data_IF_744721586844
#
_entry.id   IF_744721586844
#
_cell.length_a   1.000
_cell.length_b   1.000
_cell.length_c   1.000
_cell.angle_alpha   90.00
_cell.angle_beta   90.00
_cell.angle_gamma   90.00
#
_symmetry.space_group_name_H-M   'P 1'
#
loop_
_entity.id
_entity.type
_entity.pdbx_description
1 polymer ?
#
# COMPACT_ATOMS: atom_id res chain seq x y z
N UNK A 1 23.28 -19.35 -6.85
CA UNK A 1 22.23 -18.25 -5.52
C UNK A 1 21.96 -17.17 -6.29
N UNK A 2 20.59 -16.81 -6.29
CA UNK A 2 19.66 -15.58 -6.75
C UNK A 2 20.25 -14.82 -5.94
N UNK A 3 20.62 -13.56 -6.64
CA UNK A 3 21.08 -12.36 -5.49
C UNK A 3 19.86 -11.82 -4.84
N UNK A 4 20.04 -11.49 -3.30
CA UNK A 4 19.15 -10.46 -2.50
C UNK A 4 18.42 -9.42 -3.13
N UNK A 5 17.39 -8.70 -2.97
CA UNK A 5 17.13 -7.25 -3.21
C UNK A 5 18.32 -6.36 -2.84
N UNK A 6 18.82 -6.76 -2.08
CA UNK A 6 19.50 -5.39 -1.29
C UNK A 6 21.05 -5.62 -2.15
N UNK A 7 21.46 -6.70 -2.44
CA UNK A 7 22.56 -6.73 -3.09
C UNK A 7 22.46 -6.17 -4.61
N UNK A 8 21.25 -6.19 -5.35
CA UNK A 8 20.70 -5.52 -6.32
C UNK A 8 20.90 -4.47 -6.38
N UNK A 9 20.50 -3.27 -5.33
CA UNK A 9 20.36 -2.05 -5.27
C UNK A 9 21.43 -1.29 -5.38
N UNK A 10 21.81 -0.55 -6.52
CA UNK A 10 22.83 0.51 -6.67
C UNK A 10 22.01 2.44 -6.41
N UNK A 11 22.66 3.06 -5.79
CA UNK A 11 22.97 4.15 -5.73
C UNK A 11 21.11 4.72 -5.45
N UNK A 12 21.21 4.53 -4.13
CA UNK A 12 20.13 5.47 -3.44
C UNK A 12 20.47 5.87 -2.28
N UNK A 13 21.53 5.98 -1.42
CA UNK A 13 21.81 6.23 -0.24
C UNK A 13 21.08 7.57 0.72
N UNK A 14 21.17 8.79 -0.26
CA UNK A 14 20.48 9.92 0.21
C UNK A 14 19.19 9.44 0.65
N UNK A 15 18.63 8.75 -0.32
CA UNK A 15 16.82 8.61 -0.19
C UNK A 15 16.75 7.71 0.91
N UNK A 16 17.18 6.47 1.27
CA UNK A 16 17.61 5.33 2.49
C UNK A 16 18.00 6.57 3.40
N UNK A 17 18.72 7.45 3.71
CA UNK A 17 19.30 7.68 4.88
C UNK A 17 17.93 9.03 4.84
N UNK A 18 17.50 9.32 4.72
CA UNK A 18 16.11 10.53 4.77
C UNK A 18 14.86 9.04 5.09
N UNK A 19 14.84 8.09 4.88
CA UNK A 19 14.21 7.44 5.33
C UNK A 19 14.27 6.74 6.98
N UNK A 20 15.64 6.31 6.78
CA UNK A 20 16.14 5.95 8.08
C UNK A 20 15.83 7.02 9.43
N UNK A 21 16.27 8.23 9.03
CA UNK A 21 15.65 9.37 9.86
C UNK A 21 15.03 9.77 10.39
N UNK A 22 13.56 9.52 9.77
CA UNK A 22 11.92 9.38 9.77
C UNK A 22 11.66 7.92 10.56
N UNK A 23 12.06 7.43 10.52
CA UNK A 23 11.96 5.72 11.20
C UNK A 23 12.42 6.12 12.24
N UNK A 24 13.73 6.75 12.47
CA UNK A 24 14.56 6.53 13.92
C UNK A 24 14.13 8.37 14.96
N UNK A 25 13.55 8.64 13.93
CA UNK A 25 12.55 10.09 14.58
C UNK A 25 13.46 11.47 14.77
N UNK A 26 14.25 10.98 14.19
CA UNK A 26 15.38 12.03 13.65
C UNK A 26 15.04 12.92 13.18
N UNK A 27 13.79 12.73 11.50
CA UNK A 27 13.78 13.59 10.85
C UNK A 27 11.79 14.07 11.60
N UNK A 28 12.26 15.77 11.31
CA UNK A 28 10.80 16.35 12.02
C UNK A 28 9.89 16.25 11.01
N UNK A 29 10.36 15.95 9.27
CA UNK A 29 8.86 15.78 8.34
C UNK A 29 8.83 14.24 8.42
N UNK A 30 7.69 13.35 8.66
CA UNK A 30 7.20 12.23 8.60
C UNK A 30 6.60 11.60 7.32
N UNK A 31 6.88 13.01 6.48
CA UNK A 31 6.09 12.79 4.93
C UNK A 31 6.97 12.82 4.19
N UNK A 32 7.38 11.82 3.38
CA UNK A 32 8.31 11.94 2.04
C UNK A 32 7.91 11.62 0.79
N UNK A 33 7.44 12.24 0.08
CA UNK A 33 6.91 12.49 -1.65
C UNK A 33 8.35 12.38 -2.43
N UNK A 34 8.08 11.05 -3.02
CA UNK A 34 8.82 10.32 -4.08
C UNK A 34 8.83 10.69 -5.77
N UNK A 35 9.74 11.41 -6.30
CA UNK A 35 8.84 12.24 -7.66
C UNK A 35 10.05 11.37 -8.75
N UNK A 36 9.95 10.55 -9.60
CA UNK A 36 10.96 10.11 -10.19
C UNK A 36 10.01 9.70 -12.10
N UNK A 37 10.74 9.76 -12.75
CA UNK A 37 10.46 9.20 -14.41
C UNK A 37 10.13 7.79 -14.39
N UNK A 38 9.38 7.23 -15.75
CA UNK A 38 9.17 5.82 -15.53
C UNK A 38 10.61 5.18 -15.78
N UNK A 39 10.94 3.78 -14.87
CA UNK A 39 11.84 3.15 -15.05
C UNK A 39 13.18 3.54 -14.02
N UNK A 40 12.75 4.79 -13.51
CA UNK A 40 14.08 5.34 -12.28
C UNK A 40 13.90 4.63 -10.55
N UNK A 41 13.75 3.56 -10.57
CA UNK A 41 13.60 2.17 -9.44
C UNK A 41 12.49 2.77 -8.40
N UNK A 42 11.44 3.76 -8.78
CA UNK A 42 10.41 3.96 -7.63
C UNK A 42 10.01 2.91 -6.51
N UNK A 43 9.25 1.74 -7.28
CA UNK A 43 9.38 0.47 -6.53
C UNK A 43 10.16 -0.35 -6.21
N UNK A 44 11.22 -0.41 -6.71
CA UNK A 44 12.21 -1.08 -6.13
C UNK A 44 12.69 -0.22 -4.71
N UNK A 45 13.11 0.80 -4.75
CA UNK A 45 13.08 1.79 -3.43
C UNK A 45 12.37 1.74 -2.48
N UNK A 46 10.59 1.16 -2.80
CA UNK A 46 9.63 1.34 -1.91
C UNK A 46 9.92 -0.15 -0.99
N UNK A 47 10.13 -0.91 -2.35
CA UNK A 47 10.69 -2.29 -1.30
C UNK A 47 11.97 -2.49 -0.48
N UNK A 48 12.74 -1.54 -0.56
CA UNK A 48 13.70 -1.49 0.04
C UNK A 48 13.18 -0.82 0.94
N UNK A 49 12.67 0.22 1.47
CA UNK A 49 11.96 0.49 2.56
C UNK A 49 11.41 -0.56 3.71
N UNK A 50 10.23 -1.34 3.11
CA UNK A 50 9.73 -2.14 3.43
C UNK A 50 10.72 -3.41 4.10
N UNK A 51 11.89 -3.39 3.20
CA UNK A 51 12.71 -4.45 3.81
C UNK A 51 12.96 -3.53 5.17
N UNK A 52 13.47 -2.55 4.97
CA UNK A 52 13.94 -1.96 6.69
C UNK A 52 13.19 -1.38 7.37
N UNK A 53 11.63 -1.34 7.13
CA UNK A 53 10.91 -1.33 8.80
C UNK A 53 10.44 -2.75 8.56
N UNK A 54 10.53 -3.86 7.97
CA UNK A 54 10.47 -5.19 8.50
C UNK A 54 11.60 -5.80 9.49
N UNK A 55 12.39 -5.10 8.98
CA UNK A 55 14.37 -5.71 9.73
C UNK A 55 14.32 -5.01 11.12
N UNK A 56 13.18 -4.03 11.04
CA UNK A 56 12.80 -3.08 12.87
C UNK A 56 12.09 -3.85 13.26
N UNK A 57 11.32 -4.72 12.57
CA UNK A 57 9.82 -4.92 13.16
C UNK A 57 8.89 -4.26 13.28
N UNK A 58 8.57 -3.26 12.02
CA UNK A 58 7.98 -1.91 12.16
C UNK A 58 6.89 -2.40 11.70
N UNK A 59 5.32 -2.24 12.16
CA UNK A 59 4.18 -2.51 11.72
C UNK A 59 4.13 -1.60 10.06
N UNK A 60 3.88 -2.22 9.00
CA UNK A 60 3.90 -1.58 7.50
C UNK A 60 3.00 -1.78 6.53
N UNK A 61 2.68 -1.13 5.66
CA UNK A 61 1.63 -1.29 4.75
C UNK A 61 2.35 -0.92 2.97
N UNK A 62 2.32 -1.74 1.86
CA UNK A 62 2.56 -1.27 0.82
C UNK A 62 1.12 -1.32 0.32
N UNK A 63 0.97 -0.33 -0.46
CA UNK A 63 0.11 -0.20 -1.48
C UNK A 63 0.37 -0.09 -2.93
N UNK A 64 0.18 -0.43 -4.16
CA UNK A 64 0.66 -0.07 -5.39
C UNK A 64 -0.50 0.12 -6.03
N UNK A 65 -0.63 1.53 -6.20
CA UNK A 65 -2.52 1.81 -7.45
C UNK A 65 -2.00 1.32 -8.71
N UNK A 66 -1.18 0.60 -9.17
CA UNK A 66 -1.13 -0.20 -10.53
C UNK A 66 -1.80 -1.40 -10.89
N UNK A 67 -1.97 -1.96 -8.92
CA UNK A 67 -2.43 -3.32 -9.07
C UNK A 67 -3.39 -4.13 -9.82
N UNK A 68 -4.35 -3.11 -10.09
CA UNK A 68 -5.79 -3.02 -10.91
C UNK A 68 -7.03 -2.72 -9.75
N UNK A 69 -6.36 -2.92 -8.60
CA UNK A 69 -7.57 -2.99 -7.60
C UNK A 69 -8.36 -0.84 -7.97
N UNK A 70 -9.37 -1.20 -7.87
CA UNK A 70 -10.09 0.14 -7.54
C UNK A 70 -10.28 0.35 -5.69
N UNK A 71 -9.61 1.32 -5.20
CA UNK A 71 -8.92 1.34 -4.00
C UNK A 71 -10.56 2.46 -3.51
N UNK A 72 -11.41 2.54 -2.92
CA UNK A 72 -12.38 3.10 -1.89
C UNK A 72 -11.85 3.64 -0.08
N UNK A 73 -12.64 3.95 0.19
CA UNK A 73 -12.44 4.02 1.70
C UNK A 73 -12.35 2.75 2.77
N UNK A 74 -13.22 2.02 2.40
CA UNK A 74 -14.01 0.76 2.87
C UNK A 74 -12.59 -0.66 2.29
N UNK A 75 -11.84 -0.70 1.31
CA UNK A 75 -11.31 -1.07 0.67
C UNK A 75 -9.71 -1.09 1.25
N UNK A 76 -9.43 0.36 1.16
CA UNK A 76 -7.99 1.13 2.03
C UNK A 76 -8.01 0.47 3.10
N UNK A 77 -8.77 0.91 4.24
CA UNK A 77 -9.59 0.55 5.66
C UNK A 77 -8.80 -1.07 5.96
N UNK A 78 -9.62 -1.63 5.42
CA UNK A 78 -10.13 -3.48 5.45
C UNK A 78 -7.88 -3.63 5.09
N UNK A 79 -7.21 -3.23 3.69
CA UNK A 79 -6.40 -3.63 3.34
C UNK A 79 -5.28 -2.81 4.51
N UNK A 80 -5.15 -2.08 5.31
CA UNK A 80 -4.37 -1.40 5.68
C UNK A 80 -4.34 -2.40 7.51
N UNK A 81 -5.75 -2.41 7.81
CA UNK A 81 -5.95 -3.51 8.73
C UNK A 81 -4.83 -4.67 9.00
N UNK A 82 -5.35 -5.64 7.57
CA UNK A 82 -4.68 -6.68 7.48
C UNK A 82 -3.24 -6.57 7.31
N UNK A 83 -3.10 -5.69 6.79
CA UNK A 83 -1.45 -5.34 6.83
C UNK A 83 -0.45 -4.96 7.90
N UNK A 84 -1.26 -4.48 8.91
CA UNK A 84 -0.84 -3.58 10.14
C UNK A 84 -1.11 -4.78 11.15
N UNK A 85 -1.68 -5.91 10.98
CA UNK A 85 -1.93 -6.80 12.24
C UNK A 85 -3.41 -6.71 12.42
N UNK A 86 -4.42 -7.76 12.03
CA UNK A 86 -5.69 -7.56 12.52
C UNK A 86 -6.20 -7.59 14.15
N UNK A 87 -5.02 -7.92 14.75
CA UNK A 87 -5.13 -7.83 16.49
C UNK A 87 -5.40 -6.45 17.05
N UNK A 88 -4.35 -5.61 16.22
CA UNK A 88 -4.58 -4.26 16.70
C UNK A 88 -6.10 -3.75 16.45
N UNK A 89 -6.74 -3.92 16.02
CA UNK A 89 -8.20 -3.34 15.06
C UNK A 89 -8.97 -3.93 15.69
N UNK A 90 -9.38 -4.70 16.88
CA UNK A 90 -10.57 -5.28 17.30
C UNK A 90 -11.75 -4.47 17.51
N UNK A 91 -11.42 -3.20 17.72
CA UNK A 91 -12.65 -1.59 17.49
C UNK A 91 -13.14 -1.61 16.58
N UNK A 92 -12.43 -1.63 15.39
CA UNK A 92 -12.57 -0.91 14.39
C UNK A 92 -13.68 -2.07 13.43
N UNK A 93 -13.24 -3.92 13.87
CA UNK A 93 -13.70 -5.18 13.32
C UNK A 93 -15.43 -4.76 13.94
N UNK A 94 -15.22 -4.27 15.28
CA UNK A 94 -17.33 -4.44 16.16
C UNK A 94 -17.84 -3.16 15.18
N UNK A 95 -16.34 -2.23 14.65
CA UNK A 95 -17.74 -0.60 14.41
C UNK A 95 -17.88 -1.29 12.93
N UNK A 96 -17.24 -2.50 11.91
CA UNK A 96 -17.46 -2.77 10.77
C UNK A 96 -19.10 -3.80 11.09
N UNK A 97 -18.52 -4.80 11.53
CA UNK A 97 -19.98 -5.60 12.05
C UNK A 97 -21.28 -5.03 12.75
N UNK A 98 -20.98 -4.32 13.36
CA UNK A 98 -22.15 -3.32 13.56
C UNK A 98 -22.78 -2.74 12.32
N UNK A 99 -21.99 -1.92 11.42
CA UNK A 99 -22.38 -1.36 10.29
C UNK A 99 -23.31 -2.55 9.34
N UNK A 100 -22.27 -3.40 8.80
CA UNK A 100 -22.81 -4.44 7.86
C UNK A 100 -23.93 -5.91 8.48
N UNK A 101 -24.13 -5.69 9.89
CA UNK A 101 -25.12 -6.62 10.66
C UNK A 101 -26.44 -6.06 10.16
N UNK A 102 -27.25 -6.02 8.64
CA UNK A 102 -28.19 -5.82 8.91
C UNK A 102 -29.38 -5.50 10.22
N UNK A 103 -29.98 -4.28 9.93
CA UNK A 103 -30.99 -4.27 10.95
C UNK A 103 -32.08 -5.38 10.19
N UNK A 104 -32.05 -6.36 10.17
CA UNK A 104 -33.37 -7.09 10.20
C UNK A 104 -34.39 -7.06 11.10
N UNK A 105 -35.55 -5.71 10.57
CA UNK A 105 -36.79 -5.39 11.32
C UNK A 105 -37.50 -6.46 10.35
N UNK A 106 -37.70 -7.43 11.14
CA UNK A 106 -38.90 -8.50 10.74
C UNK A 106 -40.33 -7.79 11.09
N UNK A 107 -40.88 -6.92 10.24
CA UNK A 107 -42.13 -6.02 10.37
C UNK A 107 -43.11 -7.55 10.30
N UNK A 108 -43.56 -7.82 11.33
CA UNK A 108 -44.57 -8.80 10.99
C UNK A 108 -45.69 -8.12 11.17
N UNK A 109 -46.52 -8.64 10.72
CA UNK A 109 -47.56 -7.29 10.51
C UNK A 109 -48.45 -7.66 11.35
N UNK A 110 -48.78 -6.19 11.33
CA UNK A 110 -50.02 -5.77 12.57
C UNK A 110 -49.77 -6.62 13.95
N UNK A 111 -48.59 -6.13 15.02
CA UNK A 111 -48.92 -5.93 16.29
C UNK A 111 -47.39 -5.77 16.63
N UNK A 112 -48.07 -4.71 17.55
CA UNK A 112 -46.41 -4.13 18.69
C UNK A 112 -45.03 -4.83 18.46
N UNK A 113 -44.42 -4.01 17.93
CA UNK A 113 -42.99 -4.37 18.01
C UNK A 113 -42.21 -4.55 19.59
N UNK A 114 -41.91 -5.69 19.71
CA UNK A 114 -41.16 -6.05 20.25
C UNK A 114 -39.78 -6.66 19.88
N UNK A 115 -38.43 -5.93 20.55
CA UNK A 115 -36.99 -6.65 19.89
C UNK A 115 -36.85 -7.95 20.11
N UNK A 116 -37.45 -8.70 18.63
CA UNK A 116 -37.03 -10.33 18.70
C UNK A 116 -35.56 -10.66 18.32
N UNK A 117 -34.91 -10.86 19.52
CA UNK A 117 -33.87 -11.79 19.00
C UNK A 117 -34.12 -13.12 19.16
N UNK A 118 -33.47 -13.45 16.94
CA UNK A 118 -33.41 -14.58 16.54
C UNK A 118 -31.87 -15.05 16.48
N UNK A 119 -32.05 -15.80 17.52
CA UNK A 119 -30.53 -16.94 18.04
C UNK A 119 -30.57 -17.76 16.74
N UNK A 120 -29.42 -17.56 15.41
CA UNK A 120 -28.94 -18.79 14.52
C UNK A 120 -28.46 -19.84 15.18
N UNK A 121 -28.57 -20.52 15.57
CA UNK A 121 -28.33 -21.73 16.21
C UNK A 121 -28.07 -22.96 15.07
N UNK A 122 -27.48 -23.86 15.04
CA UNK A 122 -27.14 -25.19 13.75
C UNK A 122 -28.45 -25.61 13.83
N UNK A 123 -29.65 -25.46 13.98
CA UNK A 123 -30.64 -26.15 14.11
C UNK A 123 -32.19 -25.78 14.67
N UNK A 124 -32.80 -25.21 12.95
CA UNK A 124 -33.97 -24.17 13.62
C UNK A 124 -34.72 -24.95 12.53
N UNK A 125 -35.51 -25.45 13.26
CA UNK A 125 -36.92 -26.27 12.82
C UNK A 125 -37.98 -25.20 13.17
N UNK A 126 -38.70 -24.52 11.88
CA UNK A 126 -40.20 -23.29 12.02
C UNK A 126 -40.89 -24.33 12.04
N UNK A 127 -41.52 -25.05 12.68
CA UNK A 127 -42.99 -25.26 12.59
C UNK A 127 -44.15 -24.36 12.84
N UNK A 128 -44.80 -23.96 11.54
CA UNK A 128 -46.26 -22.88 11.37
C UNK A 128 -45.85 -21.37 11.42
N UNK A 129 -45.13 -20.99 10.07
CA UNK A 129 -44.81 -19.75 9.74
C UNK A 129 -44.84 -19.57 8.48
N UNK A 130 -45.67 -18.54 8.03
CA UNK A 130 -45.94 -18.50 6.09
C UNK A 130 -44.77 -18.03 6.12
N UNK A 131 -43.69 -17.87 6.63
CA UNK A 131 -42.12 -17.61 5.78
C UNK A 131 -41.59 -17.80 4.77
N UNK A 132 -41.95 -17.84 3.38
CA UNK A 132 -41.24 -18.28 2.19
C UNK A 132 -40.47 -18.24 2.38
N UNK A 133 -38.95 -18.56 2.66
CA UNK A 133 -37.38 -18.01 2.70
C UNK A 133 -37.16 -18.92 1.48
N UNK A 134 -37.21 -17.92 -0.02
CA UNK A 134 -36.99 -18.41 -0.69
C UNK A 134 -35.56 -18.10 -1.10
N UNK A 135 -34.51 -19.51 -0.95
CA UNK A 135 -33.37 -19.86 -1.46
C UNK A 135 -32.11 -19.03 -1.28
N UNK A 136 -31.32 -18.89 -0.17
CA UNK A 136 -30.48 -18.51 0.26
C UNK A 136 -29.45 -20.18 0.22
N UNK A 137 -29.02 -20.51 -0.61
CA UNK A 137 -27.96 -21.80 -0.54
C UNK A 137 -26.86 -21.39 0.22
N UNK A 138 -26.34 -22.05 1.07
CA UNK A 138 -25.51 -22.45 1.92
C UNK A 138 -24.21 -22.64 1.31
N UNK A 139 -23.87 -21.66 1.27
CA UNK A 139 -22.43 -21.14 0.78
C UNK A 139 -21.85 -20.33 1.45
N UNK A 140 -21.31 -20.14 2.69
CA UNK A 140 -20.96 -19.34 3.44
C UNK A 140 -19.03 -19.56 2.81
N UNK A 141 -18.65 -18.33 1.27
CA UNK A 141 -17.60 -18.13 0.84
C UNK A 141 -16.99 -17.22 1.77
N UNK A 142 -16.17 -16.96 2.72
CA UNK A 142 -15.25 -16.23 3.19
C UNK A 142 -14.48 -15.61 1.99
N UNK A 143 -14.98 -14.59 1.72
CA UNK A 143 -14.33 -14.14 0.40
C UNK A 143 -15.42 -12.05 0.94
N UNK A 144 -15.14 -11.97 2.29
CA UNK A 144 -15.94 -11.05 2.75
C UNK A 144 -16.11 -9.66 2.19
N UNK A 145 -16.40 -9.67 0.47
CA UNK A 145 -16.64 -8.33 0.22
C UNK A 145 -17.84 -7.42 0.97
N UNK A 146 -17.20 -6.17 1.44
CA UNK A 146 -18.31 -5.35 2.16
C UNK A 146 -19.09 -4.72 1.54
N UNK A 147 -20.65 -5.26 1.28
CA UNK A 147 -21.38 -4.58 0.64
C UNK A 147 -21.96 -3.78 1.56
N UNK A 148 -21.95 -2.16 1.61
CA UNK A 148 -23.14 -1.80 2.70
C UNK A 148 -24.13 -1.43 1.64
N UNK A 149 -24.57 -2.13 1.68
CA UNK A 149 -26.48 -2.30 1.24
C UNK A 149 -27.44 -0.96 1.88
N UNK A 150 -27.41 0.18 1.59
CA UNK A 150 -27.92 1.52 1.98
C UNK A 150 -28.35 1.82 0.59
N UNK A 151 -29.33 2.57 0.02
CA UNK A 151 -29.73 3.25 -0.28
C UNK A 151 -29.42 4.89 -0.83
N UNK A 152 -29.43 5.34 0.92
CA UNK A 152 -29.39 6.37 1.71
C UNK A 152 -27.81 6.72 1.07
N UNK A 153 -27.35 7.47 0.70
CA UNK A 153 -25.75 8.50 0.77
C UNK A 153 -25.37 9.12 1.98
N UNK A 154 -26.68 9.33 2.68
CA UNK A 154 -26.17 9.87 4.26
C UNK A 154 -25.85 8.93 5.25
N UNK A 155 -26.50 8.02 5.22
CA UNK A 155 -26.52 6.66 6.12
C UNK A 155 -25.09 5.88 5.22
N UNK A 156 -24.76 5.92 4.54
CA UNK A 156 -23.39 5.71 3.87
C UNK A 156 -22.03 6.29 4.15
N UNK A 157 -22.62 7.22 4.25
CA UNK A 157 -21.21 8.24 4.75
C UNK A 157 -21.39 8.43 6.17
N UNK A 158 -22.08 8.59 6.78
CA UNK A 158 -21.84 7.96 8.43
C UNK A 158 -21.58 7.07 8.61
N UNK A 159 -21.90 5.79 7.79
CA UNK A 159 -20.95 4.23 8.46
C UNK A 159 -19.18 4.79 8.05
N UNK A 160 -19.20 5.24 6.40
CA UNK A 160 -17.68 5.36 6.42
C UNK A 160 -16.91 6.37 7.36
N UNK A 161 -17.60 7.31 7.96
CA UNK A 161 -16.89 8.04 8.96
C UNK A 161 -16.86 7.57 10.08
N UNK A 162 -17.89 6.82 10.93
CA UNK A 162 -17.94 5.90 11.71
C UNK A 162 -16.61 4.61 11.71
N UNK A 163 -16.38 4.08 10.28
CA UNK A 163 -15.43 3.41 10.38
C UNK A 163 -14.17 3.41 10.31
N UNK A 164 -13.52 4.99 10.07
CA UNK A 164 -12.68 5.96 9.26
C UNK A 164 -12.16 6.31 11.05
N UNK A 165 -13.34 6.60 11.79
CA UNK A 165 -12.53 7.09 13.10
C UNK A 165 -12.49 6.12 13.62
N UNK A 166 -12.83 4.32 13.86
CA UNK A 166 -12.55 3.43 14.57
C UNK A 166 -11.35 2.56 13.90
N UNK A 167 -10.72 2.92 12.75
CA UNK A 167 -9.62 2.88 12.11
C UNK A 167 -8.79 3.48 13.41
N UNK A 168 -8.52 5.07 12.48
CA UNK A 168 -8.09 5.61 13.36
C UNK A 168 -7.47 5.93 15.12
N UNK A 169 -8.79 5.38 15.77
CA UNK A 169 -8.51 5.35 17.45
C UNK A 169 -7.47 3.84 17.19
N UNK A 170 -7.46 3.13 16.65
CA UNK A 170 -6.77 2.36 16.00
C UNK A 170 -5.19 2.17 15.81
N UNK A 171 -5.22 2.93 14.89
CA UNK A 171 -3.66 3.46 14.62
C UNK A 171 -3.12 4.63 14.95
N UNK A 172 -4.29 4.99 15.86
CA UNK A 172 -3.27 6.22 17.01
C UNK A 172 -2.63 5.24 18.29
N UNK A 173 -3.56 4.01 19.15
CA UNK A 173 -3.09 3.44 19.60
C UNK A 173 -2.10 2.42 19.44
N UNK A 174 -2.06 1.79 17.87
CA UNK A 174 -0.85 1.35 17.27
C UNK A 174 0.76 1.87 17.56
N UNK A 175 0.23 3.46 17.02
CA UNK A 175 1.39 4.41 16.55
C UNK A 175 1.95 4.97 18.31
N UNK A 176 0.89 4.56 19.14
CA UNK A 176 1.92 5.07 20.41
C UNK A 176 2.71 3.82 20.89
N UNK A 177 2.34 2.59 20.70
CA UNK A 177 3.63 1.83 21.00
C UNK A 177 4.83 1.76 20.10
N UNK A 178 4.46 2.02 18.80
CA UNK A 178 5.80 1.67 18.04
C UNK A 178 5.23 2.58 16.54
N UNK A 179 6.30 2.98 15.99
CA UNK A 179 6.12 3.30 14.44
C UNK A 179 5.64 2.33 13.27
N UNK A 180 4.70 3.05 12.64
CA UNK A 180 3.49 2.71 11.66
C UNK A 180 4.15 3.28 10.45
N UNK A 181 4.60 2.51 9.37
CA UNK A 181 4.91 3.00 7.93
C UNK A 181 3.98 2.97 6.89
N UNK A 182 3.22 3.69 6.27
CA UNK A 182 2.87 3.26 4.57
C UNK A 182 3.39 4.12 3.51
N UNK A 183 3.54 2.99 2.65
CA UNK A 183 4.31 2.90 1.26
C UNK A 183 3.09 2.83 0.45
N UNK A 184 3.41 4.40 -0.57
CA UNK A 184 2.34 3.73 -1.74
C UNK A 184 2.86 4.13 -2.83
N UNK A 185 3.31 3.46 -3.57
CA UNK A 185 3.52 3.18 -4.86
C UNK A 185 2.62 3.75 -6.37
N UNK A 186 3.09 4.27 -7.06
CA UNK A 186 2.51 4.41 -8.49
C UNK A 186 1.13 5.35 -8.22
N UNK A 187 1.25 6.28 -7.44
CA UNK A 187 0.51 7.05 -6.26
C UNK A 187 -0.31 8.16 -7.24
N UNK A 188 0.50 8.19 -8.96
CA UNK A 188 -0.39 9.08 -9.71
C UNK A 188 -1.67 8.20 -10.34
N UNK A 189 -1.98 6.91 -9.61
CA UNK A 189 -3.38 6.46 -10.63
C UNK A 189 -4.35 6.50 -9.45
N UNK A 190 -3.47 6.95 -8.10
CA UNK A 190 -4.89 7.78 -7.28
C UNK A 190 -5.49 9.30 -7.60
N UNK A 191 -5.50 9.50 -8.88
CA UNK A 191 -5.82 10.74 -9.81
C UNK A 191 -6.71 9.72 -10.48
N UNK A 192 -7.87 10.68 -11.04
CA UNK A 192 -8.75 10.45 -12.13
C UNK A 192 -8.32 10.81 -12.95
N UNK A 193 -7.37 11.69 -13.43
CA UNK A 193 -7.31 12.62 -14.54
C UNK A 193 -5.85 12.65 -15.48
N UNK A 194 -5.07 12.01 -16.08
CA UNK A 194 -4.06 11.90 -16.64
C UNK A 194 -2.80 13.35 -16.43
N UNK A 195 -3.65 14.20 -16.76
CA UNK A 195 -2.63 15.50 -16.97
C UNK A 195 -2.57 16.88 -16.01
N UNK A 196 -3.81 16.65 -15.28
CA UNK A 196 -4.18 17.63 -13.73
C UNK A 196 -4.35 16.65 -12.91
N UNK A 197 -4.03 16.56 -11.69
CA UNK A 197 -4.30 16.35 -10.58
C UNK A 197 -5.74 16.35 -10.13
N UNK A 198 -6.56 15.09 -10.06
CA UNK A 198 -8.18 15.35 -9.57
C UNK A 198 -8.41 14.11 -8.70
N UNK A 199 -8.39 14.72 -7.32
CA UNK A 199 -8.60 13.38 -6.60
C UNK A 199 -9.32 12.59 -6.48
N UNK A 200 -9.19 11.47 -6.56
CA UNK A 200 -9.83 10.16 -6.75
C UNK A 200 -10.43 9.79 -5.34
N UNK A 201 -10.91 8.73 -5.43
CA UNK A 201 -11.30 8.15 -3.38
C UNK A 201 -10.21 7.84 -2.49
N UNK A 202 -9.03 7.18 -3.22
CA UNK A 202 -8.14 6.71 -3.12
C UNK A 202 -7.40 7.98 -2.01
N UNK A 203 -7.26 8.76 -3.32
CA UNK A 203 -6.31 9.86 -2.85
C UNK A 203 -7.20 10.67 -1.60
N UNK A 204 -8.39 11.13 -1.81
CA UNK A 204 -9.37 11.94 -0.88
C UNK A 204 -8.77 11.34 0.70
N UNK A 205 -8.88 9.57 0.38
CA UNK A 205 -9.03 9.12 2.02
C UNK A 205 -7.49 9.27 2.40
N UNK A 206 -6.16 9.47 1.47
CA UNK A 206 -4.62 9.23 1.95
C UNK A 206 -4.62 11.05 2.13
N UNK A 207 -5.18 11.45 1.68
CA UNK A 207 -4.67 13.20 1.64
C UNK A 207 -5.45 13.44 2.42
N UNK A 208 -7.20 13.47 1.78
CA UNK A 208 -7.85 14.62 3.28
C UNK A 208 -8.01 13.68 5.05
N UNK A 209 -7.80 12.23 5.05
CA UNK A 209 -7.65 11.61 5.84
C UNK A 209 -6.64 10.97 7.00
N UNK A 210 -5.83 10.31 6.48
CA UNK A 210 -4.23 10.04 6.60
C UNK A 210 -3.13 11.23 6.93
N UNK A 211 -2.72 11.69 5.63
CA UNK A 211 -1.83 12.74 6.08
C UNK A 211 -2.42 14.13 6.56
N UNK A 212 -3.69 14.71 6.17
CA UNK A 212 -4.09 15.70 7.45
C UNK A 212 -4.37 15.14 8.97
N UNK A 213 -4.00 14.18 9.65
CA UNK A 213 -4.17 13.68 10.49
C UNK A 213 -2.66 13.88 11.37
N UNK A 214 -1.84 13.56 10.25
CA UNK A 214 -0.25 13.49 10.74
C UNK A 214 0.07 15.13 10.63
N UNK A 215 -0.83 16.25 9.87
CA UNK A 215 -0.07 17.66 9.84
C UNK A 215 -1.00 18.39 11.03
N UNK A 216 -2.04 17.89 11.42
CA UNK A 216 -2.34 18.05 12.66
C UNK A 216 -1.89 17.42 13.99
N UNK A 217 -0.69 17.04 13.98
CA UNK A 217 0.25 15.83 15.20
C UNK A 217 -1.00 15.09 15.87
N UNK A 218 -1.85 14.58 15.17
CA UNK A 218 -2.47 13.03 16.17
C UNK A 218 -1.96 11.81 15.97
N UNK A 219 -1.29 11.87 14.79
CA UNK A 219 -0.51 10.87 14.32
C UNK A 219 0.77 11.24 14.56
N UNK A 220 1.79 11.36 15.22
CA UNK A 220 2.86 11.50 15.55
C UNK A 220 4.26 10.61 14.98
N UNK A 221 3.56 8.91 15.37
CA UNK A 221 4.62 8.00 15.27
C UNK A 221 3.93 7.18 14.02
N UNK A 222 3.64 7.88 12.73
CA UNK A 222 3.05 7.27 11.77
C UNK A 222 3.96 7.75 10.40
N UNK A 223 4.84 7.19 10.03
CA UNK A 223 5.77 7.82 8.31
C UNK A 223 4.92 7.55 7.10
N UNK A 224 5.05 8.20 6.52
CA UNK A 224 4.39 8.35 4.87
C UNK A 224 5.53 8.49 4.03
N UNK A 225 5.57 7.44 2.96
CA UNK A 225 5.98 7.71 1.45
C UNK A 225 4.65 7.59 0.45
N UNK A 226 4.78 9.15 -0.38
CA UNK A 226 4.10 8.89 -1.62
C UNK A 226 5.11 8.70 -2.56
N UNK A 227 5.36 7.80 -3.38
CA UNK A 227 5.61 7.51 -4.66
C UNK A 227 5.14 7.30 -5.79
N UNK A 228 5.64 8.34 -7.22
CA UNK A 228 4.89 7.99 -8.05
C UNK A 228 5.66 9.05 -8.96
N UNK A 229 5.42 9.00 -10.53
CA UNK A 229 5.70 9.92 -11.09
C UNK A 229 5.08 11.69 -11.07
N UNK A 230 3.73 11.46 -10.80
CA UNK A 230 3.31 12.84 -10.53
C UNK A 230 3.17 12.90 -9.45
N UNK A 231 2.39 13.96 -8.23
CA UNK A 231 1.92 13.83 -6.73
C UNK A 231 0.99 14.35 -6.65
N UNK A 232 -0.56 14.90 -6.05
CA UNK A 232 -0.35 16.35 -5.56
C UNK A 232 0.19 17.23 -4.96
N UNK A 233 -0.51 18.64 -5.11
CA UNK A 233 0.38 19.61 -4.78
C UNK A 233 -0.10 20.11 -3.21
N UNK A 234 0.92 20.33 -2.53
CA UNK A 234 0.74 20.28 -1.19
C UNK A 234 1.13 21.81 -0.81
N UNK A 235 -0.07 22.60 -0.49
CA UNK A 235 0.36 24.22 -0.06
C UNK A 235 1.53 24.31 1.31
N UNK A 236 1.88 25.32 1.51
CA UNK A 236 2.49 25.82 2.83
C UNK A 236 2.39 24.96 3.95
N UNK A 237 0.98 25.17 4.67
CA UNK A 237 0.57 24.68 5.53
C UNK A 237 1.26 23.15 5.74
N UNK A 238 2.23 22.49 4.93
CA UNK A 238 2.98 20.74 5.12
C UNK A 238 3.93 21.21 5.05
N UNK A 239 4.98 21.99 5.41
CA UNK A 239 6.62 22.35 5.17
C UNK A 239 7.03 21.82 6.33
N UNK A 240 6.20 21.69 7.22
CA UNK A 240 6.99 21.30 8.57
C UNK A 240 7.02 19.56 8.44
N UNK A 241 5.87 19.33 7.66
CA UNK A 241 5.48 17.34 7.97
C UNK A 241 6.60 16.85 6.50
N UNK A 242 6.26 17.73 5.42
CA UNK A 242 6.22 16.96 4.25
C UNK A 242 8.02 17.39 3.73
N UNK A 243 9.00 16.27 3.16
CA UNK A 243 9.89 16.32 2.57
C UNK A 243 9.60 15.91 1.30
N UNK A 244 10.45 16.68 -0.07
CA UNK A 244 10.41 16.17 -1.34
C UNK A 244 11.57 15.71 -1.80
N UNK A 245 11.67 14.53 -2.44
CA UNK A 245 12.77 13.95 -2.73
C UNK A 245 12.78 13.34 -4.38
N UNK A 246 13.38 13.72 -5.18
CA UNK A 246 13.10 13.11 -6.68
C UNK A 246 14.56 11.91 -6.56
N UNK A 247 14.59 10.74 -8.03
CA UNK A 247 15.00 10.01 -8.33
C UNK A 247 15.87 10.63 -9.00
N UNK A 248 17.07 10.79 -9.42
CA UNK A 248 17.87 11.33 -10.60
C UNK A 248 18.37 9.99 -11.64
N UNK A 249 18.82 9.99 -12.75
CA UNK A 249 19.42 9.30 -13.68
C UNK A 249 20.72 8.75 -12.73
N UNK A 250 21.16 6.99 -13.01
CA UNK A 250 22.27 7.30 -12.14
C UNK A 250 23.56 7.56 -13.02
N UNK A 251 24.53 8.23 -12.35
CA UNK A 251 25.88 7.67 -12.68
C UNK A 251 27.05 6.61 -13.22
N UNK A 252 27.25 7.12 -14.46
CA UNK A 252 28.40 5.93 -15.14
C UNK A 252 28.84 4.75 -14.00
N UNK A 253 29.52 5.32 -12.71
CA UNK A 253 29.73 4.53 -11.56
C UNK A 253 29.14 3.88 -11.05
N UNK A 254 27.86 3.97 -11.24
CA UNK A 254 27.11 3.15 -9.85
C UNK A 254 26.53 1.74 -11.22
N UNK A 255 26.50 2.08 -12.89
CA UNK A 255 25.86 1.13 -13.54
C UNK A 255 27.06 0.40 -13.95
N UNK A 256 28.65 0.69 -13.56
CA UNK A 256 29.34 -0.25 -13.55
C UNK A 256 29.99 -0.91 -12.87
N UNK A 257 29.62 -0.44 -11.27
CA UNK A 257 29.13 -1.17 -9.84
C UNK A 257 28.81 -2.65 -10.25
N UNK A 258 26.94 -1.86 -10.22
CA UNK A 258 26.17 -3.17 -10.99
C UNK A 258 26.39 -4.09 -11.99
N UNK A 259 26.99 -4.03 -13.41
CA UNK A 259 27.28 -5.02 -13.79
C UNK A 259 28.18 -5.57 -13.16
N UNK A 260 29.13 -5.12 -12.61
CA UNK A 260 30.90 -5.96 -12.33
C UNK A 260 30.20 -6.69 -11.19
N UNK A 261 29.89 -6.11 -10.30
CA UNK A 261 29.43 -6.73 -9.04
C UNK A 261 28.65 -7.09 -8.79
N UNK A 262 27.62 -6.99 -8.68
CA UNK A 262 26.42 -7.04 -8.57
C UNK A 262 25.44 -8.07 -9.83
N UNK A 263 25.59 -8.20 -10.85
CA UNK A 263 25.52 -9.09 -11.52
C UNK A 263 26.45 -9.97 -12.40
N UNK A 264 27.61 -9.82 -11.67
CA UNK A 264 28.51 -10.91 -12.14
C UNK A 264 29.06 -10.92 -13.08
N UNK A 265 29.46 -10.11 -13.77
CA UNK A 265 29.94 -9.18 -15.09
C UNK A 265 31.28 -9.41 -14.89
N UNK A 266 32.19 -9.50 -14.78
CA UNK A 266 33.12 -9.24 -13.94
C UNK A 266 34.43 -9.05 -15.10
N UNK A 267 34.53 -9.74 -15.72
CA UNK A 267 35.19 -9.72 -17.30
C UNK A 267 34.73 -8.72 -18.24
N UNK A 268 33.60 -8.08 -18.13
CA UNK A 268 33.73 -6.47 -18.96
C UNK A 268 34.86 -5.52 -18.51
N UNK A 269 35.42 -4.98 -19.74
CA UNK A 269 36.65 -4.09 -20.17
C UNK A 269 35.55 -3.44 -19.71
N UNK A 270 36.71 -2.08 -19.67
CA UNK A 270 36.25 -0.56 -19.12
C UNK A 270 35.40 0.24 -20.24
N UNK A 271 35.91 -0.04 -21.35
CA UNK A 271 35.35 0.27 -22.88
C UNK A 271 34.39 -0.27 -22.98
N UNK A 272 33.89 -1.79 -22.66
CA UNK A 272 32.73 -2.12 -22.80
C UNK A 272 31.61 -1.26 -21.30
N UNK A 273 32.43 -1.11 -20.33
CA UNK A 273 31.26 -0.69 -19.61
C UNK A 273 31.00 1.19 -19.97
N UNK A 274 31.85 1.84 -20.02
CA UNK A 274 31.60 2.97 -20.83
C UNK A 274 30.22 2.93 -22.32
N UNK A 275 30.61 2.29 -22.96
CA UNK A 275 29.38 1.86 -24.10
C UNK A 275 28.04 1.50 -23.64
N UNK A 276 28.47 0.22 -21.94
CA UNK A 276 26.94 0.09 -21.75
C UNK A 276 25.81 1.19 -20.84
N UNK A 277 27.28 2.17 -20.51
CA UNK A 277 26.56 3.27 -19.11
C UNK A 277 26.54 4.06 -20.49
N UNK A 278 26.66 5.01 -21.85
CA UNK A 278 26.14 5.65 -22.83
C UNK A 278 24.45 4.52 -23.47
N UNK A 279 24.58 3.35 -23.70
CA UNK A 279 23.40 2.43 -23.73
C UNK A 279 22.06 2.70 -23.15
N UNK A 280 22.55 2.81 -21.76
CA UNK A 280 21.72 2.65 -20.48
C UNK A 280 20.97 4.03 -20.32
N UNK A 281 21.92 4.81 -20.30
CA UNK A 281 21.62 6.92 -20.08
C UNK A 281 21.21 7.01 -19.18
N UNK A 282 22.02 5.81 -17.85
CA UNK A 282 21.34 6.18 -16.40
C UNK A 282 20.19 5.39 -15.95
N UNK A 283 19.16 5.03 -16.87
CA UNK A 283 18.20 4.15 -16.77
C UNK A 283 18.06 3.00 -16.02
N UNK A 284 18.10 3.06 -14.60
CA UNK A 284 18.07 1.74 -13.80
C UNK A 284 17.03 0.45 -14.30
N UNK A 285 16.10 0.58 -15.45
CA UNK A 285 15.22 -0.13 -15.87
C UNK A 285 15.82 -1.02 -17.01
N UNK A 286 16.14 -0.12 -18.01
CA UNK A 286 17.38 -0.09 -18.74
C UNK A 286 18.18 -1.20 -18.53
N UNK A 287 19.29 -0.87 -17.72
CA UNK A 287 19.97 -1.19 -16.70
C UNK A 287 19.81 -2.97 -16.71
N UNK A 288 18.53 -2.72 -15.53
CA UNK A 288 18.09 -3.94 -15.35
C UNK A 288 18.14 -5.30 -16.63
N UNK A 289 17.21 -4.88 -17.57
CA UNK A 289 17.23 -5.32 -18.44
C UNK A 289 18.56 -5.98 -19.44
N UNK A 290 19.61 -5.21 -19.48
CA UNK A 290 20.70 -5.11 -20.31
C UNK A 290 21.63 -6.33 -19.37
N UNK A 291 21.55 -6.28 -18.15
CA UNK A 291 22.18 -7.16 -17.33
C UNK A 291 21.39 -8.56 -17.04
N UNK A 292 20.10 -8.80 -17.25
CA UNK A 292 19.60 -9.64 -17.37
C UNK A 292 19.97 -11.04 -18.80
N UNK A 293 19.80 -10.12 -19.66
CA UNK A 293 20.21 -10.44 -20.91
C UNK A 293 21.51 -10.77 -21.01
N UNK A 294 22.17 -10.07 -20.72
CA UNK A 294 24.55 -10.41 -20.40
C UNK A 294 24.21 -11.35 -19.21
N UNK A 295 23.84 -11.61 -18.67
CA UNK A 295 23.60 -12.81 -17.67
C UNK A 295 23.56 -14.14 -18.13
N UNK A 296 22.18 -14.19 -18.87
CA UNK A 296 21.54 -15.34 -19.61
C UNK A 296 22.71 -15.58 -20.53
N UNK A 297 23.25 -14.56 -21.66
CA UNK A 297 24.11 -14.80 -22.65
C UNK A 297 25.35 -15.59 -22.07
N UNK A 298 26.09 -15.20 -21.02
CA UNK A 298 27.06 -15.72 -19.82
C UNK A 298 26.75 -16.87 -19.00
N UNK A 299 25.50 -17.23 -19.09
CA UNK A 299 25.34 -18.48 -18.50
C UNK A 299 25.65 -19.61 -19.77
N UNK A 300 26.71 -20.78 -19.38
CA UNK A 300 26.78 -22.00 -19.92
C UNK A 300 26.10 -22.65 -20.47
N UNK A 301 25.59 -22.66 -22.01
CA UNK A 301 24.37 -23.00 -22.37
C UNK A 301 24.29 -24.48 -21.52
N UNK A 302 23.35 -24.80 -20.98
CA UNK A 302 23.23 -26.26 -21.14
C UNK A 302 23.04 -26.70 -21.88
N UNK A 303 24.33 -28.12 -22.18
CA UNK A 303 24.27 -28.87 -23.45
C UNK A 303 23.33 -29.19 -23.89
N UNK A 304 22.96 -29.22 -25.07
CA UNK A 304 22.70 -30.62 -26.03
C UNK A 304 22.85 -31.72 -24.55
N UNK A 305 21.53 -32.19 -24.22
CA UNK A 305 21.68 -33.72 -24.08
C UNK A 305 21.15 -34.18 -25.15
N UNK A 306 22.20 -34.52 -25.53
CA UNK A 306 21.96 -35.80 -26.39
C UNK A 306 20.19 -37.16 -25.88
N UNK A 307 19.64 -37.62 -26.94
CA UNK A 307 18.69 -38.61 -26.37
C UNK A 307 17.41 -37.95 -26.60
#
# INVERSE_FOLDING_TARGET
MAKTLRELFVDRVRQSDIFRKILDGQARRQVMLVTAGAGLGKSWLLRVFALEAAGRALPHVQIDFADGQAYDTLSLVRYCRDALGPEHFAALLRAIDEATTARVAVSAGDGQAAPVSVSLGNQNTLNDSPISISDIGTTVIRDNSFVIQTDSPIVRQAIEDRINAAFFACLAELASRTRVVFLFDTYERASLEAERWAAGAADRWVSGQLLARIREGKLPNVAVVLAGRRLPEFGVEWNDVLGRVSLELLECAYITEYLRERRGLANISDAQAEVLCQAVAGNPQVMGLIGDNLAQANQPGNGDDEW
#
